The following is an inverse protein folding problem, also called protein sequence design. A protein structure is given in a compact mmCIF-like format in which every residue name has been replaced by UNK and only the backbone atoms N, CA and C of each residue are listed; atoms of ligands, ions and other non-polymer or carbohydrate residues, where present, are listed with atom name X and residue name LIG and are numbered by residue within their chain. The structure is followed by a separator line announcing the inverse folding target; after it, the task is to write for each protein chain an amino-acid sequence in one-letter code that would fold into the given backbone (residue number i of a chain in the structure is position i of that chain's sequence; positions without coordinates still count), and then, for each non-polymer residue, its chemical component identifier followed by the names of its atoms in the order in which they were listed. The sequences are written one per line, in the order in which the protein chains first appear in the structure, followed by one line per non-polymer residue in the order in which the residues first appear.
data_IF_117367439400
#
_entry.id   IF_117367439400
#
_cell.length_a   1.000
_cell.length_b   1.000
_cell.length_c   1.000
_cell.angle_alpha   90.00
_cell.angle_beta   90.00
_cell.angle_gamma   90.00
#
_symmetry.space_group_name_H-M   'P 1'
#
loop_
_entity.id
_entity.type
_entity.pdbx_description
1 polymer ?
#
# COMPACT_ATOMS: atom_id res chain seq x y z
N UNK A 1 15.30 6.88 85.11
CA UNK A 1 14.70 7.18 83.76
C UNK A 1 15.31 7.93 82.64
N UNK A 2 16.16 8.73 83.13
CA UNK A 2 16.95 9.54 81.95
C UNK A 2 17.75 8.64 80.81
N UNK A 3 17.63 7.64 81.09
CA UNK A 3 18.05 6.87 79.18
C UNK A 3 17.36 6.73 78.48
N UNK A 4 16.44 6.10 78.97
CA UNK A 4 14.90 6.16 78.01
C UNK A 4 14.12 7.22 77.02
N UNK A 5 14.70 8.45 78.01
CA UNK A 5 14.59 9.63 77.36
C UNK A 5 15.08 10.24 76.41
N UNK A 6 16.53 10.20 76.23
CA UNK A 6 17.85 10.53 75.54
C UNK A 6 17.68 9.47 74.51
N UNK A 7 17.03 8.07 74.61
CA UNK A 7 17.25 7.14 73.23
C UNK A 7 15.61 7.36 72.15
N UNK A 8 14.80 8.14 73.06
CA UNK A 8 13.67 8.62 72.70
C UNK A 8 13.32 9.92 71.77
N UNK A 9 14.56 10.85 72.26
CA UNK A 9 14.91 11.87 71.64
C UNK A 9 15.85 11.39 70.30
N UNK A 10 16.62 10.13 70.38
CA UNK A 10 17.81 10.21 69.42
C UNK A 10 16.64 9.60 68.35
N UNK A 11 15.53 8.91 68.47
CA UNK A 11 14.54 8.23 67.75
C UNK A 11 13.75 9.18 66.91
N UNK A 12 13.43 10.14 67.51
CA UNK A 12 12.81 11.12 66.61
C UNK A 12 13.40 12.24 65.76
N UNK A 13 14.49 12.82 65.88
CA UNK A 13 15.43 12.89 65.44
C UNK A 13 15.86 12.15 64.17
N UNK A 14 16.18 10.75 63.98
CA UNK A 14 16.52 10.43 63.23
C UNK A 14 14.98 10.04 62.49
N UNK A 15 14.21 9.77 63.45
CA UNK A 15 12.92 9.43 62.28
C UNK A 15 12.51 10.96 61.60
N UNK A 16 12.58 12.27 61.94
CA UNK A 16 12.60 13.59 61.44
C UNK A 16 13.47 13.29 60.52
N UNK A 17 14.75 13.09 60.18
CA UNK A 17 15.97 13.23 59.37
C UNK A 17 15.07 12.38 58.40
N UNK A 18 14.90 10.79 58.51
CA UNK A 18 14.81 9.93 57.37
C UNK A 18 13.30 10.47 56.40
N UNK A 19 12.50 11.15 57.23
CA UNK A 19 10.96 11.64 56.75
C UNK A 19 11.73 13.24 55.73
N UNK A 20 12.36 14.04 55.90
CA UNK A 20 13.07 14.50 55.51
C UNK A 20 13.89 14.20 54.14
N UNK A 21 14.75 13.40 54.62
CA UNK A 21 15.04 12.63 53.21
C UNK A 21 14.64 11.83 52.52
N UNK A 22 13.29 11.19 52.81
CA UNK A 22 12.90 10.51 51.76
C UNK A 22 11.69 11.88 51.30
N UNK A 23 11.26 12.65 51.62
CA UNK A 23 10.54 14.24 51.11
C UNK A 23 11.90 14.33 49.79
N UNK A 24 12.74 14.63 49.88
CA UNK A 24 13.87 15.44 49.90
C UNK A 24 14.00 14.20 48.38
N UNK A 25 14.26 13.18 48.40
CA UNK A 25 13.92 12.48 47.12
C UNK A 25 12.98 11.76 46.75
N UNK A 26 11.85 12.45 46.69
CA UNK A 26 10.70 12.21 46.37
C UNK A 26 10.52 13.38 45.50
N UNK A 27 10.33 14.55 45.88
CA UNK A 27 10.85 16.01 45.14
C UNK A 27 11.47 15.65 44.15
N UNK A 28 13.00 15.32 44.39
CA UNK A 28 13.80 15.29 43.46
C UNK A 28 13.64 13.86 42.15
N UNK A 29 12.94 13.37 42.71
CA UNK A 29 12.17 12.06 41.46
C UNK A 29 11.42 12.83 40.49
N UNK A 30 10.32 13.55 41.51
CA UNK A 30 9.36 13.93 40.59
C UNK A 30 9.84 15.12 39.72
N UNK A 31 10.92 15.83 39.94
CA UNK A 31 11.49 16.34 39.43
C UNK A 31 12.38 16.32 37.93
N UNK A 32 12.96 14.60 38.36
CA UNK A 32 13.52 14.33 37.29
C UNK A 32 12.43 13.23 36.17
N UNK A 33 11.72 12.95 36.60
CA UNK A 33 10.44 12.30 36.03
C UNK A 33 9.84 13.15 34.70
N UNK A 34 9.56 14.80 35.50
CA UNK A 34 8.97 15.45 34.47
C UNK A 34 9.90 16.12 33.42
N UNK A 35 11.41 16.22 33.69
CA UNK A 35 12.32 16.24 32.59
C UNK A 35 12.61 15.62 31.89
N UNK A 36 12.56 14.48 31.93
CA UNK A 36 12.45 12.73 31.19
C UNK A 36 11.10 13.17 30.29
N UNK A 37 10.02 13.32 30.51
CA UNK A 37 8.86 13.23 29.90
C UNK A 37 8.91 14.28 28.90
N UNK A 38 9.34 15.85 29.53
CA UNK A 38 9.45 17.09 28.50
C UNK A 38 10.69 16.49 27.29
N UNK A 39 11.52 15.92 27.64
CA UNK A 39 12.67 15.64 26.95
C UNK A 39 12.23 14.61 25.80
N UNK A 40 11.63 13.52 25.94
CA UNK A 40 10.94 12.47 25.44
C UNK A 40 9.86 13.49 24.46
N UNK A 41 8.73 14.29 24.98
CA UNK A 41 8.29 15.13 24.41
C UNK A 41 8.82 15.71 22.95
N UNK A 42 9.42 16.44 23.49
CA UNK A 42 10.49 17.14 22.62
C UNK A 42 10.89 16.17 21.51
N UNK A 43 11.78 15.83 22.26
CA UNK A 43 12.26 14.40 21.04
C UNK A 43 11.33 13.68 20.16
N UNK A 44 10.18 13.34 20.29
CA UNK A 44 9.46 12.83 19.47
C UNK A 44 8.47 14.06 18.59
N UNK A 45 8.28 15.56 19.36
CA UNK A 45 8.34 16.23 18.27
C UNK A 45 9.45 16.79 17.08
N UNK A 46 10.36 17.00 17.70
CA UNK A 46 11.71 17.08 16.27
C UNK A 46 11.38 15.55 15.63
N UNK A 47 11.39 14.59 16.06
CA UNK A 47 11.50 13.62 14.77
C UNK A 47 10.28 13.57 13.94
N UNK A 48 8.68 14.02 14.51
CA UNK A 48 7.93 14.66 13.58
C UNK A 48 7.77 15.11 12.83
N UNK A 49 8.80 16.60 12.91
CA UNK A 49 9.01 17.74 12.19
C UNK A 49 10.02 17.12 11.19
N UNK A 50 10.65 16.44 11.38
CA UNK A 50 12.18 15.78 10.65
C UNK A 50 11.07 15.15 9.23
N UNK A 51 10.30 14.03 9.90
CA UNK A 51 9.16 13.51 9.11
C UNK A 51 8.56 14.20 7.74
N UNK A 52 8.26 14.97 8.56
CA UNK A 52 6.96 16.02 7.74
C UNK A 52 7.91 16.78 6.74
N UNK A 53 9.12 17.34 7.23
CA UNK A 53 10.19 17.97 6.23
C UNK A 53 10.43 17.31 5.53
N UNK A 54 11.16 15.96 5.57
CA UNK A 54 11.06 14.95 4.85
C UNK A 54 9.96 14.58 3.36
N UNK A 55 9.01 13.95 4.45
CA UNK A 55 7.78 14.02 3.34
C UNK A 55 7.73 15.12 2.52
N UNK A 56 7.61 16.18 2.45
CA UNK A 56 7.29 17.27 1.79
C UNK A 56 8.37 17.45 0.40
N UNK A 57 9.36 17.28 0.63
CA UNK A 57 10.63 17.46 -0.47
C UNK A 57 10.95 16.14 -0.94
N UNK A 58 9.49 15.02 -0.70
CA UNK A 58 10.26 14.01 -1.83
C UNK A 58 9.09 13.74 -2.66
N UNK A 59 9.54 13.35 -4.10
CA UNK A 59 8.79 12.37 -5.21
C UNK A 59 7.73 11.70 -4.75
N UNK A 60 8.26 10.30 -3.96
CA UNK A 60 7.27 9.70 -2.93
C UNK A 60 6.18 9.91 -2.55
N UNK A 61 6.03 11.61 -1.75
CA UNK A 61 5.08 11.89 -1.24
C UNK A 61 4.19 12.71 -2.17
N UNK A 62 4.35 12.61 -3.38
CA UNK A 62 3.50 13.58 -4.27
C UNK A 62 3.00 12.24 -5.21
N UNK A 63 3.94 10.61 -5.38
CA UNK A 63 3.31 9.76 -5.96
C UNK A 63 2.54 8.70 -5.25
N UNK A 64 2.50 8.79 -4.02
CA UNK A 64 2.71 7.51 -3.00
C UNK A 64 0.70 7.71 -3.18
N UNK A 65 0.06 9.13 -2.43
CA UNK A 65 -1.16 9.16 -2.42
C UNK A 65 -1.79 8.79 -3.69
N UNK A 66 -1.57 9.38 -5.20
CA UNK A 66 -1.94 9.07 -6.39
C UNK A 66 -1.77 7.19 -6.41
N UNK A 67 -1.10 6.64 -5.97
CA UNK A 67 -0.34 5.12 -6.09
C UNK A 67 -1.82 4.69 -5.80
N UNK A 68 -1.92 5.20 -4.17
CA UNK A 68 -3.11 4.47 -3.14
C UNK A 68 -4.45 4.44 -3.50
N UNK A 69 -4.57 5.84 -4.11
CA UNK A 69 -5.66 6.59 -4.63
C UNK A 69 -6.01 5.76 -5.69
N UNK A 70 -5.26 4.90 -6.81
CA UNK A 70 -5.57 3.96 -7.96
C UNK A 70 -5.64 3.06 -7.66
N UNK A 71 -4.92 2.03 -6.64
CA UNK A 71 -4.76 1.19 -5.66
C UNK A 71 -6.64 0.77 -5.65
N UNK A 72 -6.90 1.51 -4.50
CA UNK A 72 -8.26 1.54 -4.35
C UNK A 72 -9.27 1.55 -5.59
N UNK A 73 -9.55 3.04 -6.38
CA UNK A 73 -10.65 2.62 -7.11
C UNK A 73 -10.09 1.63 -8.00
N UNK A 74 -9.28 1.15 -8.18
CA UNK A 74 -9.14 -0.25 -8.94
C UNK A 74 -9.61 -1.51 -8.54
N UNK A 75 -9.47 -1.61 -7.24
CA UNK A 75 -9.92 -2.65 -6.27
C UNK A 75 -12.03 -2.67 -6.37
N UNK A 76 -11.97 -1.17 -7.02
CA UNK A 76 -13.41 -1.34 -6.50
C UNK A 76 -14.06 -1.60 -8.32
N UNK A 77 -13.52 -0.81 -8.77
CA UNK A 77 -13.49 -1.68 -10.49
C UNK A 77 -13.50 -2.64 -10.76
N UNK A 78 -12.62 -3.47 -10.13
CA UNK A 78 -12.59 -5.14 -10.10
C UNK A 78 -13.50 -6.02 -9.68
N UNK A 79 -14.26 -5.38 -8.25
CA UNK A 79 -15.51 -5.56 -8.03
C UNK A 79 -16.64 -5.72 -8.73
N UNK A 80 -17.00 -4.71 -9.01
CA UNK A 80 -17.81 -4.41 -10.10
C UNK A 80 -17.82 -5.57 -11.19
N UNK A 81 -16.74 -5.38 -12.02
CA UNK A 81 -16.89 -6.45 -13.57
C UNK A 81 -16.75 -7.74 -13.12
N UNK A 82 -16.39 -7.84 -12.11
CA UNK A 82 -16.41 -9.69 -11.45
C UNK A 82 -17.75 -9.98 -11.33
N UNK A 83 -18.36 -8.93 -10.51
CA UNK A 83 -20.06 -9.55 -10.30
C UNK A 83 -20.28 -9.43 -11.82
N UNK A 84 -20.14 -8.32 -12.71
CA UNK A 84 -20.63 -8.37 -13.96
C UNK A 84 -20.87 -9.51 -15.07
N UNK A 85 -19.12 -9.98 -14.82
CA UNK A 85 -18.96 -11.18 -15.68
C UNK A 85 -19.56 -12.32 -15.13
N UNK A 86 -20.06 -12.42 -13.27
CA UNK A 86 -20.36 -13.81 -13.41
C UNK A 86 -21.64 -13.48 -13.70
N UNK A 87 -22.33 -11.98 -13.52
CA UNK A 87 -23.73 -11.87 -13.90
C UNK A 87 -24.46 -12.61 -15.70
N UNK A 88 -23.24 -12.29 -16.33
CA UNK A 88 -23.31 -12.41 -17.44
C UNK A 88 -23.16 -13.99 -17.99
N UNK A 89 -22.17 -14.80 -17.69
CA UNK A 89 -21.98 -15.89 -17.18
C UNK A 89 -22.87 -16.89 -17.16
N UNK A 90 -23.76 -16.44 -16.12
CA UNK A 90 -24.66 -16.77 -15.48
C UNK A 90 -26.53 -16.79 -16.00
N UNK A 91 -25.98 -16.11 -17.04
CA UNK A 91 -27.67 -16.08 -17.47
C UNK A 91 -27.89 -17.03 -18.69
N UNK A 92 -28.88 -17.62 -18.03
CA UNK A 92 -29.92 -18.31 -18.98
C UNK A 92 -30.55 -18.22 -20.13
N UNK A 93 -29.59 -19.23 -21.33
CA UNK A 93 -29.78 -19.26 -22.52
C UNK A 93 -31.02 -19.28 -23.08
N UNK A 94 -31.88 -19.86 -22.29
CA UNK A 94 -33.43 -20.15 -22.63
C UNK A 94 -34.12 -19.39 -22.73
N UNK A 95 -33.78 -17.79 -21.89
CA UNK A 95 -34.96 -16.90 -22.26
C UNK A 95 -34.41 -15.64 -23.44
N UNK A 96 -33.39 -16.16 -24.16
CA UNK A 96 -33.18 -15.50 -25.35
C UNK A 96 -33.70 -16.14 -26.06
N UNK A 97 -34.30 -14.33 -26.42
CA UNK A 97 -35.22 -14.71 -27.58
C UNK A 97 -34.75 -14.70 -29.37
N UNK A 98 -34.29 -15.68 -29.72
CA UNK A 98 -33.80 -16.05 -30.77
C UNK A 98 -34.60 -15.71 -32.14
N UNK A 99 -35.90 -15.59 -31.67
CA UNK A 99 -36.64 -15.11 -33.67
C UNK A 99 -36.54 -13.91 -33.57
N UNK A 100 -36.35 -12.91 -32.47
CA UNK A 100 -35.92 -11.65 -32.69
C UNK A 100 -34.64 -11.42 -33.74
N UNK A 101 -34.15 -10.30 -34.50
CA UNK A 101 -33.48 -10.10 -35.73
C UNK A 101 -32.02 -9.46 -34.92
N UNK A 102 -31.98 -9.25 -33.34
CA UNK A 102 -31.03 -8.69 -32.54
C UNK A 102 -30.76 -9.57 -31.54
N UNK A 103 -29.78 -11.03 -32.53
CA UNK A 103 -28.97 -11.79 -31.77
C UNK A 103 -27.31 -11.08 -31.59
N UNK A 104 -26.61 -9.76 -31.99
CA UNK A 104 -25.95 -9.09 -31.88
C UNK A 104 -25.97 -8.41 -30.90
N UNK A 105 -27.32 -8.20 -29.78
CA UNK A 105 -27.39 -6.97 -28.89
C UNK A 105 -26.61 -8.19 -27.18
N UNK A 106 -27.23 -9.35 -27.46
CA UNK A 106 -26.29 -10.13 -26.48
C UNK A 106 -24.62 -10.58 -26.32
N UNK A 107 -24.72 -10.25 -27.69
CA UNK A 107 -22.56 -11.03 -27.94
C UNK A 107 -22.06 -9.51 -27.76
N UNK A 108 -23.15 -8.08 -27.87
CA UNK A 108 -22.37 -7.03 -27.77
C UNK A 108 -21.98 -6.83 -25.93
N UNK A 109 -22.88 -7.06 -25.14
CA UNK A 109 -22.44 -7.19 -23.85
C UNK A 109 -21.79 -8.18 -23.04
N UNK A 110 -20.90 -9.07 -23.76
CA UNK A 110 -19.94 -9.99 -23.63
C UNK A 110 -18.39 -9.47 -24.10
N UNK A 111 -18.81 -8.76 -25.46
CA UNK A 111 -17.42 -7.76 -25.83
C UNK A 111 -17.12 -6.62 -24.95
N UNK A 112 -18.53 -6.13 -24.84
CA UNK A 112 -17.96 -4.41 -23.87
C UNK A 112 -17.58 -4.98 -22.39
N UNK A 113 -17.98 -5.86 -21.78
CA UNK A 113 -17.08 -6.87 -20.46
C UNK A 113 -15.41 -7.32 -20.53
N UNK A 114 -15.43 -7.84 -21.75
CA UNK A 114 -14.05 -8.28 -22.45
C UNK A 114 -13.22 -7.41 -22.51
N UNK A 115 -13.80 -6.30 -23.14
CA UNK A 115 -12.60 -4.89 -23.22
C UNK A 115 -12.70 -4.20 -22.23
N UNK A 116 -13.21 -3.96 -21.01
CA UNK A 116 -13.25 -3.72 -19.82
C UNK A 116 -12.55 -4.27 -18.83
N UNK A 117 -12.52 -5.84 -18.73
CA UNK A 117 -11.40 -6.40 -18.16
C UNK A 117 -9.93 -7.05 -18.90
N UNK A 118 -9.74 -6.21 -19.91
CA UNK A 118 -8.82 -6.70 -21.08
C UNK A 118 -8.33 -4.34 -20.66
N UNK A 119 -8.38 -4.15 -20.07
CA UNK A 119 -8.03 -2.55 -19.46
C UNK A 119 -7.92 -2.62 -18.33
N UNK A 120 -8.87 -3.20 -17.21
CA UNK A 120 -8.18 -3.44 -15.66
C UNK A 120 -7.38 -4.68 -15.40
N UNK A 121 -6.57 -5.20 -16.85
CA UNK A 121 -5.73 -6.16 -16.33
C UNK A 121 -4.29 -5.45 -16.89
N UNK A 122 -4.30 -4.35 -17.78
CA UNK A 122 -3.51 -3.46 -18.22
C UNK A 122 -3.12 -2.46 -16.89
N UNK A 123 -4.20 -1.99 -16.50
CA UNK A 123 -3.85 -1.38 -14.72
C UNK A 123 -3.27 -1.81 -13.87
N UNK A 124 -3.79 -3.22 -13.76
CA UNK A 124 -3.00 -4.19 -12.99
C UNK A 124 -1.46 -4.12 -13.07
N UNK A 125 -0.92 -4.30 -14.33
CA UNK A 125 0.32 -4.19 -14.58
C UNK A 125 1.29 -2.65 -14.41
N UNK A 126 0.03 -1.96 -14.32
CA UNK A 126 0.80 -0.33 -14.49
C UNK A 126 1.37 -0.36 -12.90
N UNK A 127 0.05 -0.30 -11.97
CA UNK A 127 -0.09 0.20 -10.76
C UNK A 127 0.89 -0.98 -9.60
N UNK A 128 0.79 -2.43 -10.42
CA UNK A 128 2.26 -3.07 -9.59
C UNK A 128 3.73 -2.55 -9.90
N UNK A 129 3.36 -2.19 -11.33
CA UNK A 129 4.69 -1.73 -11.29
C UNK A 129 5.14 -0.21 -10.77
N UNK A 130 4.10 0.71 -10.69
CA UNK A 130 4.21 1.66 -10.40
C UNK A 130 4.87 1.10 -8.10
N UNK A 131 3.79 0.67 -7.66
CA UNK A 131 4.22 -0.07 -6.26
C UNK A 131 5.36 -0.25 -6.21
N UNK A 132 6.21 -1.43 -7.29
CA UNK A 132 7.58 -2.21 -6.93
C UNK A 132 8.60 -0.92 -7.45
N UNK A 133 8.35 0.42 -8.38
CA UNK A 133 8.91 1.91 -8.59
C UNK A 133 9.32 2.28 -7.13
N UNK A 134 8.13 2.80 -6.44
CA UNK A 134 8.16 3.39 -4.87
C UNK A 134 8.82 2.55 -4.16
N UNK A 135 8.83 1.09 -4.06
CA UNK A 135 9.60 -0.19 -3.29
C UNK A 135 10.99 -0.12 -3.38
N UNK A 136 10.92 -0.09 -4.26
CA UNK A 136 12.61 -0.36 -5.03
C UNK A 136 13.94 0.40 -5.04
N UNK A 137 13.22 1.75 -5.03
CA UNK A 137 13.96 3.17 -4.92
C UNK A 137 14.39 3.08 -3.49
N UNK A 138 14.14 2.74 -2.49
CA UNK A 138 14.65 2.72 -0.93
C UNK A 138 15.74 1.94 -0.56
N UNK A 139 16.12 1.05 -1.64
CA UNK A 139 17.16 0.34 -1.38
C UNK A 139 18.57 -0.06 -2.31
N UNK A 140 18.68 1.34 -3.21
CA UNK A 140 19.63 1.98 -3.53
C UNK A 140 20.67 3.20 -3.30
N UNK A 141 19.91 3.99 -2.97
CA UNK A 141 20.68 5.62 -2.43
C UNK A 141 21.81 5.41 -1.29
N UNK A 142 21.49 3.68 -0.67
CA UNK A 142 22.70 4.00 0.78
C UNK A 142 24.07 3.29 0.67
N UNK A 143 24.52 2.59 -0.83
CA UNK A 143 25.21 1.64 -0.96
C UNK A 143 26.64 2.46 -1.64
N UNK A 144 26.78 3.43 -2.56
CA UNK A 144 27.75 3.84 -3.50
C UNK A 144 28.78 4.83 -2.77
N UNK A 145 28.82 4.84 -1.87
CA UNK A 145 29.80 6.29 -0.82
C UNK A 145 31.17 5.51 0.02
N UNK A 146 31.15 4.09 -0.53
CA UNK A 146 32.40 3.33 0.37
C UNK A 146 33.66 2.79 -0.02
N UNK A 147 33.84 3.20 -1.51
CA UNK A 147 35.09 2.75 -2.32
C UNK A 147 35.79 3.25 -3.21
N UNK A 148 35.86 4.30 -2.74
CA UNK A 148 36.99 5.20 -3.35
C UNK A 148 38.79 5.27 -2.40
N UNK A 149 39.20 4.33 -1.94
CA UNK A 149 40.48 4.46 -1.33
C UNK A 149 40.93 2.92 -1.63
N UNK A 150 42.19 2.57 -2.82
CA UNK A 150 43.32 3.72 -2.57
C UNK A 150 44.00 3.02 -3.85
N UNK A 151 44.75 3.81 -4.20
CA UNK A 151 45.91 3.37 -5.22
C UNK A 151 46.45 4.61 -6.26
N UNK A 152 46.83 5.89 -6.12
CA UNK A 152 48.02 6.27 -7.22
C UNK A 152 48.86 7.62 -6.44
N UNK A 153 50.04 7.22 -6.73
CA UNK A 153 51.24 8.46 -5.64
C UNK A 153 51.77 9.78 -6.11
N UNK A 154 52.30 10.41 -5.49
CA UNK A 154 52.06 11.55 -5.58
C UNK A 154 53.57 12.80 -6.36
N UNK A 155 52.61 13.59 -6.56
CA UNK A 155 53.52 14.41 -7.50
C UNK A 155 52.56 16.20 -7.48
N UNK A 156 53.90 16.62 -6.43
CA UNK A 156 53.71 18.56 -6.12
C UNK A 156 53.80 19.32 -7.30
N UNK A 157 54.06 20.36 -7.23
CA UNK A 157 52.92 21.56 -6.76
C UNK A 157 52.99 22.59 -7.77
N UNK A 158 51.78 23.64 -7.53
CA UNK A 158 52.20 25.48 -7.50
C UNK A 158 51.30 26.00 -7.92
N UNK A 159 50.58 26.90 -7.16
CA UNK A 159 50.47 28.69 -6.98
C UNK A 159 48.67 28.58 -8.19
N UNK A 160 48.15 29.09 -6.62
CA UNK A 160 47.46 30.62 -7.01
C UNK A 160 45.96 30.73 -7.49
N UNK A 161 45.56 31.38 -6.90
CA UNK A 161 44.62 31.90 -7.05
C UNK A 161 42.96 31.48 -5.99
N UNK A 162 43.18 33.12 -5.02
CA UNK A 162 42.26 32.82 -4.14
C UNK A 162 40.88 33.38 -4.92
N UNK A 163 39.35 32.22 -4.54
CA UNK A 163 38.17 33.01 -4.96
C UNK A 163 37.68 32.40 -3.56
N UNK A 164 37.42 33.41 -2.89
CA UNK A 164 36.42 32.68 -1.45
C UNK A 164 34.83 32.50 -1.77
N UNK A 165 34.93 30.85 -1.79
CA UNK A 165 33.64 30.80 -1.92
C UNK A 165 33.42 30.17 -1.02
N UNK A 166 32.77 30.67 0.41
CA UNK A 166 32.10 30.96 1.16
C UNK A 166 30.62 30.21 0.84
N UNK A 167 30.43 29.36 0.45
CA UNK A 167 29.41 28.30 -0.11
C UNK A 167 29.06 27.76 1.49
N UNK A 168 27.70 28.09 2.19
CA UNK A 168 27.56 27.38 3.25
C UNK A 168 27.08 25.77 2.85
N UNK A 169 27.76 25.15 3.48
CA UNK A 169 28.08 23.32 3.17
C UNK A 169 26.56 22.81 4.06
N UNK A 170 25.52 22.52 3.00
CA UNK A 170 24.70 22.10 3.88
C UNK A 170 24.50 20.38 4.05
N UNK A 171 24.58 20.61 5.36
CA UNK A 171 24.33 19.17 5.45
C UNK A 171 23.47 18.80 4.96
N UNK A 172 24.12 17.40 3.37
CA UNK A 172 23.06 15.89 4.00
C UNK A 172 21.68 15.67 4.13
N UNK A 173 21.11 16.65 3.52
CA UNK A 173 19.57 16.37 3.48
C UNK A 173 19.27 14.97 2.94
N UNK A 174 20.31 14.48 2.37
CA UNK A 174 19.68 12.81 1.41
C UNK A 174 19.58 11.85 2.39
N UNK A 175 20.47 11.88 3.39
CA UNK A 175 20.31 10.77 4.47
C UNK A 175 19.03 10.53 5.42
N UNK A 176 18.40 11.75 5.51
CA UNK A 176 16.92 12.16 6.15
C UNK A 176 15.97 11.66 5.51
N UNK A 177 15.74 11.54 4.26
CA UNK A 177 15.02 11.25 3.41
C UNK A 177 14.51 9.73 3.16
N UNK A 178 15.21 8.42 4.04
CA UNK A 178 15.02 7.25 3.91
C UNK A 178 14.35 6.90 5.14
N UNK A 179 13.97 7.73 6.47
CA UNK A 179 13.45 7.40 7.47
C UNK A 179 12.15 7.04 7.16
N UNK A 180 11.29 7.87 7.01
CA UNK A 180 9.75 8.23 6.17
C UNK A 180 9.06 7.58 4.98
N UNK A 181 10.70 7.01 4.34
CA UNK A 181 10.19 5.90 3.59
C UNK A 181 10.25 4.35 4.02
N UNK A 182 10.97 4.15 4.70
CA UNK A 182 11.36 2.99 5.67
C UNK A 182 9.75 2.52 6.27
N UNK A 183 9.00 3.84 6.82
CA UNK A 183 8.08 3.40 7.55
C UNK A 183 6.50 3.01 6.16
N UNK A 184 7.18 4.00 4.74
CA UNK A 184 5.93 3.66 4.43
C UNK A 184 5.60 2.38 3.21
N UNK A 185 7.31 1.84 3.20
CA UNK A 185 7.44 1.13 1.81
C UNK A 185 6.86 -0.24 2.52
N UNK A 186 7.03 -0.87 4.01
CA UNK A 186 6.54 -1.78 4.14
C UNK A 186 4.41 -1.97 3.82
N UNK A 187 4.04 -0.82 3.99
CA UNK A 187 2.63 -0.88 3.19
C UNK A 187 2.14 -1.03 1.86
N UNK A 188 3.05 0.00 1.21
CA UNK A 188 2.88 -0.63 -0.34
C UNK A 188 3.24 -1.96 -0.75
N UNK A 189 4.97 -2.34 -0.22
CA UNK A 189 5.14 -4.05 -0.30
C UNK A 189 3.99 -5.15 -0.05
N UNK A 190 2.70 -4.46 0.96
CA UNK A 190 1.62 -5.57 1.54
C UNK A 190 0.36 -5.41 0.03
N UNK A 191 0.44 -4.47 -0.39
CA UNK A 191 -0.18 -3.87 -1.45
C UNK A 191 0.02 -5.10 -3.01
N UNK A 192 1.42 -5.60 -2.92
CA UNK A 192 1.62 -6.28 -4.37
C UNK A 192 0.97 -7.81 -4.20
N UNK A 193 0.89 -8.65 -3.01
CA UNK A 193 0.04 -9.68 -2.99
C UNK A 193 -1.46 -9.48 -3.41
N UNK A 194 -2.06 -8.43 -3.12
CA UNK A 194 -3.40 -7.80 -3.28
C UNK A 194 -3.67 -7.49 -4.59
N UNK A 195 -2.62 -7.24 -5.34
CA UNK A 195 -2.88 -6.43 -6.84
C UNK A 195 -2.18 -7.78 -7.72
N UNK A 196 -1.25 -8.67 -7.15
CA UNK A 196 -1.50 -10.20 -8.24
C UNK A 196 -2.65 -11.26 -8.25
N UNK A 197 -3.47 -11.02 -6.51
CA UNK A 197 -4.62 -11.70 -6.58
C UNK A 197 -5.54 -10.87 -7.81
N UNK A 198 -6.04 -10.14 -7.45
CA UNK A 198 -6.70 -9.65 -8.12
C UNK A 198 -6.60 -9.39 -10.05
N UNK A 199 -5.31 -9.51 -10.30
CA UNK A 199 -4.94 -9.66 -11.81
C UNK A 199 -5.41 -11.06 -12.41
N UNK A 200 -4.98 -12.04 -11.00
CA UNK A 200 -5.93 -13.40 -11.45
C UNK A 200 -7.10 -13.65 -11.69
N UNK A 201 -7.95 -13.21 -10.86
CA UNK A 201 -9.51 -12.78 -10.63
C UNK A 201 -10.40 -12.76 -12.00
N UNK A 202 -9.11 -11.09 -12.15
CA UNK A 202 -9.80 -10.80 -13.69
C UNK A 202 -9.42 -11.89 -14.88
N UNK A 203 -8.39 -12.67 -14.76
CA UNK A 203 -7.57 -13.39 -16.38
C UNK A 203 -8.95 -14.60 -15.49
N UNK A 204 -9.09 -14.93 -14.25
CA UNK A 204 -10.71 -16.16 -14.55
C UNK A 204 -12.12 -15.42 -14.85
N UNK A 205 -12.13 -14.50 -14.71
CA UNK A 205 -13.35 -13.75 -15.16
C UNK A 205 -13.33 -13.61 -16.64
N UNK A 206 -12.29 -12.83 -17.05
CA UNK A 206 -12.50 -13.14 -18.99
C UNK A 206 -12.74 -14.18 -19.15
N UNK A 207 -12.08 -15.80 -18.61
CA UNK A 207 -12.45 -16.86 -19.39
C UNK A 207 -13.52 -17.01 -19.00
N UNK A 208 -14.62 -16.81 -17.87
CA UNK A 208 -15.55 -17.43 -17.84
C UNK A 208 -16.23 -16.76 -19.08
N UNK A 209 -16.30 -15.46 -19.13
CA UNK A 209 -17.10 -14.50 -19.93
C UNK A 209 -16.77 -15.35 -21.46
N UNK A 210 -16.01 -15.65 -21.90
CA UNK A 210 -15.02 -16.05 -22.88
C UNK A 210 -15.69 -17.22 -23.45
N UNK A 211 -15.74 -18.72 -22.50
CA UNK A 211 -16.77 -19.65 -22.69
C UNK A 211 -18.13 -19.50 -22.75
N UNK A 212 -18.61 -18.20 -21.82
CA UNK A 212 -20.31 -18.21 -21.73
C UNK A 212 -19.97 -17.98 -23.67
N UNK A 213 -19.56 -16.91 -23.57
CA UNK A 213 -19.47 -16.22 -25.01
C UNK A 213 -19.43 -17.22 -26.17
N UNK A 214 -18.80 -18.40 -26.08
CA UNK A 214 -18.32 -19.15 -26.93
C UNK A 214 -19.67 -20.12 -26.80
N UNK A 215 -20.13 -20.11 -25.85
CA UNK A 215 -21.26 -21.20 -25.88
C UNK A 215 -22.57 -20.61 -26.29
N UNK A 216 -22.88 -19.17 -26.06
CA UNK A 216 -24.14 -18.92 -26.47
C UNK A 216 -23.80 -18.53 -28.49
N UNK A 217 -22.46 -18.62 -28.38
CA UNK A 217 -22.19 -18.17 -30.26
C UNK A 217 -22.92 -19.49 -30.83
N UNK A 218 -22.27 -21.03 -30.33
CA UNK A 218 -22.61 -22.22 -30.59
C UNK A 218 -23.84 -22.30 -30.50
N UNK A 219 -25.07 -22.23 -29.57
CA UNK A 219 -26.19 -22.42 -29.84
C UNK A 219 -26.95 -21.28 -30.86
N UNK A 220 -26.62 -20.12 -30.91
CA UNK A 220 -27.08 -19.21 -31.75
C UNK A 220 -26.80 -20.29 -33.74
N UNK A 221 -25.27 -21.01 -33.83
CA UNK A 221 -25.14 -21.77 -34.92
C UNK A 221 -25.95 -22.74 -35.06
N UNK A 222 -26.00 -23.46 -33.95
CA UNK A 222 -26.96 -24.48 -34.59
C UNK A 222 -28.58 -24.39 -34.35
N UNK A 223 -28.71 -23.66 -33.73
CA UNK A 223 -30.35 -23.01 -33.66
C UNK A 223 -30.46 -22.20 -35.69
N UNK A 224 -29.72 -21.85 -35.92
CA UNK A 224 -29.22 -21.20 -37.43
C UNK A 224 -29.36 -22.47 -38.54
N UNK A 225 -29.13 -23.41 -37.79
CA UNK A 225 -29.02 -24.70 -38.83
C UNK A 225 -30.05 -25.35 -38.87
N UNK A 226 -31.08 -24.91 -37.76
CA UNK A 226 -32.74 -25.59 -38.05
C UNK A 226 -32.47 -26.74 -36.76
N UNK A 227 -31.01 -27.14 -35.71
CA UNK A 227 -30.89 -28.12 -35.30
C UNK A 227 -31.40 -28.22 -34.02
N UNK A 228 -32.26 -26.67 -33.61
CA UNK A 228 -32.19 -26.49 -32.29
C UNK A 228 -33.86 -26.42 -31.97
N UNK A 229 -34.45 -26.17 -32.99
CA UNK A 229 -36.23 -26.55 -32.90
C UNK A 229 -36.60 -28.21 -32.32
N UNK A 230 -36.13 -28.81 -31.43
CA UNK A 230 -37.44 -29.29 -30.79
C UNK A 230 -38.18 -28.96 -31.39
N UNK A 231 -38.62 -29.90 -32.93
CA UNK A 231 -40.20 -30.37 -32.58
C UNK A 231 -41.25 -31.15 -31.82
N UNK A 232 -41.66 -30.28 -31.03
CA UNK A 232 -42.63 -31.12 -29.93
C UNK A 232 -43.70 -31.25 -30.52
N UNK A 233 -43.51 -32.66 -31.55
CA UNK A 233 -44.70 -33.62 -31.88
C UNK A 233 -44.98 -33.97 -30.63
N UNK A 234 -45.83 -33.08 -29.88
CA UNK A 234 -47.07 -33.52 -29.51
C UNK A 234 -48.00 -33.66 -30.53
N UNK A 235 -47.60 -34.95 -31.10
CA UNK A 235 -49.12 -35.42 -31.98
C UNK A 235 -49.76 -36.16 -30.66
N UNK A 236 -50.81 -35.06 -30.39
CA UNK A 236 -52.13 -35.39 -29.37
C UNK A 236 -52.72 -36.47 -30.35
N UNK A 237 -52.44 -37.65 -29.87
CA UNK A 237 -53.28 -38.60 -30.10
C UNK A 237 -54.65 -38.37 -28.94
N UNK A 238 -55.93 -37.76 -30.11
CA UNK A 238 -56.92 -37.77 -30.28
C UNK A 238 -57.37 -39.34 -29.29
N UNK A 239 -57.57 -39.85 -27.74
CA UNK A 239 -58.36 -40.97 -27.99
C UNK A 239 -59.89 -40.77 -27.18
N UNK A 240 -61.11 -40.86 -28.17
CA UNK A 240 -62.11 -40.82 -28.23
C UNK A 240 -62.96 -41.52 -26.37
#
# INVERSE_FOLDING_TARGET
MHMASTLDACFKDAEETAKKDIKARSDALDTLEANISDERTRSEAERLIEFYGELSSDRFVKDAPKIMQSFLSHGDACTEIEAEALRIASQDLSNIDFDTMDIMVPLREYNDVLDRLGTLQMEVFALESAILRLTVSTTESSSEKSAFMSDDPPTSPQSSAEINDNAPNIPDSTAQSAAARSQIAPVFKACLPIIRARGQNITMAQQLVEGAKQNLSMTVHLQSLGLGSDDDHSDVEDED
#
